data_IF_881279651464
#
_entry.id   IF_881279651464
#
_cell.length_a   1.000
_cell.length_b   1.000
_cell.length_c   1.000
_cell.angle_alpha   90.00
_cell.angle_beta   90.00
_cell.angle_gamma   90.00
#
_symmetry.space_group_name_H-M   'P 1'
#
loop_
_entity.id
_entity.type
_entity.pdbx_description
1 polymer ?
#
# COMPACT_ATOMS: atom_id res chain seq x y z
N UNK A 1 -16.62 0.43 -19.65
CA UNK A 1 -15.78 -0.33 -19.20
C UNK A 1 -15.12 0.18 -18.07
N UNK A 2 -15.24 -0.42 -16.64
CA UNK A 2 -14.81 0.04 -15.68
C UNK A 2 -13.74 0.30 -15.25
N UNK A 3 -13.10 1.32 -15.28
CA UNK A 3 -11.70 1.51 -14.73
C UNK A 3 -12.22 1.24 -13.03
N UNK A 4 -11.41 0.07 -12.92
CA UNK A 4 -10.69 -0.53 -11.42
C UNK A 4 -10.19 0.93 -10.83
N UNK A 5 -10.83 1.66 -10.04
CA UNK A 5 -10.45 2.99 -9.01
C UNK A 5 -9.38 2.23 -8.20
N UNK A 6 -7.47 1.56 -8.69
CA UNK A 6 -7.01 1.48 -8.12
C UNK A 6 -5.89 1.82 -6.97
N UNK A 7 -5.80 1.23 -5.38
CA UNK A 7 -4.99 1.08 -5.01
C UNK A 7 -3.96 2.33 -4.18
N UNK A 8 -5.18 2.88 -3.50
CA UNK A 8 -4.71 3.94 -3.13
C UNK A 8 -4.12 3.88 -0.88
N UNK A 9 -2.99 4.28 -1.07
CA UNK A 9 -2.84 4.17 0.67
C UNK A 9 -2.92 5.76 1.14
N UNK A 10 -3.72 5.70 2.11
CA UNK A 10 -4.06 6.89 2.83
C UNK A 10 -3.80 6.90 4.52
N UNK A 11 -2.65 7.98 4.48
CA UNK A 11 -1.98 8.18 5.72
C UNK A 11 -1.98 9.27 6.00
N UNK A 12 -2.60 10.28 5.21
CA UNK A 12 -3.42 11.62 5.53
C UNK A 12 -3.85 12.24 4.34
N UNK A 13 -3.07 12.27 3.28
CA UNK A 13 -3.80 12.63 2.44
C UNK A 13 -3.47 11.35 1.06
N UNK A 14 -5.08 11.23 0.08
CA UNK A 14 -4.92 10.16 -0.54
C UNK A 14 -3.85 10.79 -1.60
N UNK A 15 -2.61 9.76 -1.65
CA UNK A 15 -2.10 9.09 -2.65
C UNK A 15 -2.04 8.52 -3.65
N UNK A 16 -2.39 8.54 -4.66
CA UNK A 16 -2.94 7.32 -5.97
C UNK A 16 -1.32 6.63 -6.37
N UNK A 17 -1.54 5.43 -6.28
CA UNK A 17 -0.56 4.24 -6.33
C UNK A 17 0.44 3.94 -5.50
N UNK A 18 -0.15 3.31 -4.22
CA UNK A 18 0.75 3.54 -3.32
C UNK A 18 -0.08 2.12 -2.55
N UNK A 19 0.66 1.06 -1.91
CA UNK A 19 0.45 0.33 -1.10
C UNK A 19 1.06 0.19 0.43
N UNK A 20 0.77 0.12 1.16
CA UNK A 20 1.61 -0.20 3.03
C UNK A 20 1.76 -1.65 2.89
N UNK A 21 3.34 -0.97 3.41
CA UNK A 21 4.52 -1.95 3.78
C UNK A 21 5.34 -2.77 2.43
N UNK A 22 6.07 -3.56 2.32
CA UNK A 22 6.49 -4.45 1.10
C UNK A 22 5.11 -6.19 1.89
N UNK A 23 6.29 -7.05 2.28
CA UNK A 23 5.62 -7.97 2.94
C UNK A 23 4.88 -7.63 4.23
N UNK A 24 5.33 -6.87 5.34
CA UNK A 24 5.08 -5.95 6.29
C UNK A 24 3.18 -5.81 6.45
N UNK A 25 2.73 -5.25 5.47
CA UNK A 25 1.39 -5.15 5.27
C UNK A 25 0.75 -3.82 6.60
N UNK A 26 0.37 -4.64 7.11
CA UNK A 26 -0.29 -4.02 8.46
C UNK A 26 0.33 -3.00 9.35
N UNK A 27 1.57 -3.92 9.70
CA UNK A 27 2.88 -3.49 10.77
C UNK A 27 3.08 -2.32 10.04
N UNK A 28 3.88 -2.08 9.09
CA UNK A 28 3.84 -0.79 8.18
C UNK A 28 3.41 0.27 8.35
N UNK A 29 1.76 0.14 8.30
CA UNK A 29 0.27 0.98 8.51
C UNK A 29 0.94 1.79 10.12
N UNK A 30 0.78 0.60 10.88
CA UNK A 30 0.75 1.04 12.29
C UNK A 30 2.09 1.65 12.31
N UNK A 31 3.40 1.25 12.19
CA UNK A 31 4.60 1.89 12.24
C UNK A 31 4.43 3.20 11.66
N UNK A 32 3.83 3.94 10.88
CA UNK A 32 3.80 5.28 10.02
C UNK A 32 2.91 6.14 10.60
N UNK A 33 1.49 5.20 11.12
CA UNK A 33 0.40 6.08 11.64
C UNK A 33 0.39 6.00 12.95
N UNK A 34 1.75 6.02 13.79
CA UNK A 34 1.43 5.50 15.30
C UNK A 34 0.69 4.65 15.93
N UNK A 35 0.01 3.53 15.45
CA UNK A 35 -0.58 2.46 16.10
C UNK A 35 -2.09 2.95 15.59
N UNK A 36 -2.66 3.56 14.78
CA UNK A 36 -3.83 4.03 14.33
C UNK A 36 -5.01 2.99 13.81
N UNK A 37 -5.60 2.58 14.84
CA UNK A 37 -7.09 1.94 14.83
C UNK A 37 -7.64 1.47 12.98
N UNK A 38 -7.29 2.62 12.28
CA UNK A 38 -7.60 2.42 11.00
C UNK A 38 -7.10 1.16 10.11
N UNK A 39 -5.59 0.79 10.65
CA UNK A 39 -4.97 -0.09 10.25
C UNK A 39 -5.38 -1.44 10.28
N UNK A 40 -6.07 -1.45 11.26
CA UNK A 40 -6.66 -3.02 11.38
C UNK A 40 -8.13 -2.97 10.79
N UNK A 41 -8.42 -1.94 10.61
CA UNK A 41 -10.22 -2.02 9.64
C UNK A 41 -9.97 -2.97 8.55
N UNK A 42 -11.25 -3.93 8.24
CA UNK A 42 -10.87 -5.06 7.11
C UNK A 42 -10.91 -4.04 5.57
N UNK A 43 -11.47 -2.92 5.38
CA UNK A 43 -11.37 -1.76 4.17
C UNK A 43 -9.61 -1.49 4.28
N UNK A 44 -9.47 -1.38 4.84
CA UNK A 44 -7.44 -1.28 5.04
C UNK A 44 -6.58 -2.08 4.45
N UNK A 45 -7.39 -3.46 4.49
CA UNK A 45 -6.36 -4.46 4.60
C UNK A 45 -5.89 -4.74 2.87
N UNK A 46 -7.16 -3.99 1.90
CA UNK A 46 -6.93 -3.89 0.22
C UNK A 46 -5.88 -2.95 0.13
N UNK A 47 -5.40 -2.32 0.84
CA UNK A 47 -4.08 -1.26 0.65
C UNK A 47 -2.61 -1.85 1.02
N UNK A 48 -2.81 -3.35 1.71
CA UNK A 48 -1.71 -3.53 1.80
C UNK A 48 -0.68 -4.05 0.86
N UNK A 49 0.56 -4.10 0.44
CA UNK A 49 1.30 -4.43 -0.71
C UNK A 49 1.36 -5.98 -0.78
N UNK A 50 0.96 -6.66 0.14
CA UNK A 50 0.50 -8.59 -0.38
C UNK A 50 -0.61 -8.42 -0.87
N UNK A 51 -1.54 -7.51 -0.57
CA UNK A 51 -3.00 -7.99 -1.54
C UNK A 51 -3.18 -7.00 -2.96
N UNK A 52 -1.98 -6.44 -3.23
CA UNK A 52 -2.12 -5.23 -4.33
C UNK A 52 -0.83 -5.82 -5.06
N UNK A 53 -1.64 -5.38 -6.73
CA UNK A 53 -0.44 -5.62 -7.63
C UNK A 53 0.04 -4.94 -8.36
N UNK A 54 1.53 -5.07 -8.84
CA UNK A 54 2.30 -3.90 -9.39
C UNK A 54 1.38 -3.61 -11.17
N UNK A 55 0.85 -2.59 -11.25
CA UNK A 55 0.05 -2.21 -12.63
C UNK A 55 0.26 -2.56 -13.78
N UNK A 56 -0.52 -2.95 -14.56
CA UNK A 56 -0.50 -3.53 -15.65
C UNK A 56 -0.01 -5.19 -15.50
N UNK A 57 0.14 -5.81 -14.36
CA UNK A 57 0.87 -7.47 -13.94
C UNK A 57 0.13 -7.92 -13.03
N UNK A 58 0.71 -9.30 -12.96
CA UNK A 58 0.08 -10.17 -12.09
C UNK A 58 1.07 -10.11 -10.59
N UNK A 59 2.42 -9.11 -10.90
CA UNK A 59 3.48 -9.60 -9.38
C UNK A 59 2.95 -8.36 -8.49
N UNK A 60 2.58 -9.47 -7.08
CA UNK A 60 2.77 -8.60 -6.12
C UNK A 60 3.35 -7.06 -5.58
N UNK A 61 3.29 -6.30 -5.25
CA UNK A 61 4.15 -5.23 -5.00
C UNK A 61 4.98 -5.76 -3.83
N UNK A 62 4.77 -6.66 -3.13
CA UNK A 62 5.11 -7.11 -2.02
C UNK A 62 6.71 -8.15 -2.28
N UNK A 63 6.42 -8.24 -3.47
CA UNK A 63 7.56 -9.07 -4.17
C UNK A 63 8.99 -8.56 -4.21
N UNK A 64 8.73 -7.39 -4.85
CA UNK A 64 9.83 -6.17 -4.75
C UNK A 64 9.86 -5.46 -3.47
N UNK A 65 8.83 -4.74 -3.42
CA UNK A 65 9.16 -4.00 -1.99
C UNK A 65 9.82 -4.03 -0.99
N UNK A 66 9.93 -3.97 -0.01
CA UNK A 66 10.76 -4.59 1.28
C UNK A 66 10.31 -2.58 2.29
N UNK A 67 10.31 -1.52 1.54
CA UNK A 67 10.09 -0.69 2.74
C UNK A 67 8.19 -0.34 3.21
N UNK A 68 8.19 0.37 3.92
CA UNK A 68 6.54 0.70 4.67
C UNK A 68 5.98 1.40 3.45
N UNK A 69 6.26 2.14 3.09
CA UNK A 69 5.23 2.25 1.22
C UNK A 69 5.98 2.10 0.28
N UNK A 70 4.67 1.80 -0.64
CA UNK A 70 5.48 1.66 -1.77
C UNK A 70 4.59 2.07 -3.08
N UNK A 71 5.44 2.31 -4.55
CA UNK A 71 4.45 2.35 -5.40
C UNK A 71 4.04 1.90 -6.46
N UNK A 72 3.12 1.33 -6.66
CA UNK A 72 2.37 0.35 -6.91
C UNK A 72 2.52 0.04 -8.94
N UNK A 73 3.27 1.45 -9.17
CA UNK A 73 3.58 1.25 -10.76
C UNK A 73 5.15 0.43 -10.66
N UNK A 74 5.75 1.38 -10.04
CA UNK A 74 7.10 0.23 -10.19
C UNK A 74 7.59 -0.85 -9.35
N UNK A 75 6.49 -0.71 -8.03
CA UNK A 75 6.64 -2.16 -7.25
C UNK A 75 7.70 -1.73 -6.48
N UNK A 76 8.48 -0.48 -6.42
CA UNK A 76 9.78 -0.05 -5.01
C UNK A 76 9.43 0.59 -4.14
N UNK A 77 9.84 1.04 -2.84
CA UNK A 77 9.84 1.87 -1.78
C UNK A 77 9.88 3.48 -2.50
N UNK A 78 8.86 4.07 -1.43
CA UNK A 78 9.05 5.22 -1.73
C UNK A 78 9.01 6.01 -0.50
N UNK A 79 9.01 7.38 -0.19
CA UNK A 79 8.80 8.24 1.04
C UNK A 79 7.23 7.91 1.34
N UNK A 80 6.92 7.86 2.64
CA UNK A 80 5.30 7.74 3.36
C UNK A 80 5.02 8.78 2.65
N UNK A 81 3.80 8.86 2.46
CA UNK A 81 3.02 10.25 2.21
C UNK A 81 2.60 11.09 3.79
N UNK A 82 3.00 11.97 3.39
CA UNK A 82 2.47 13.10 5.00
C UNK A 82 1.31 13.22 4.92
#
# INVERSE_FOLDING_TARGET
MNLLTGNQCQIARSKANCCWGGSNGEDACLRQRGGANVCRRPPEASNFCTNVFRQGTQIPVSETCDADCCDTITGWGIGCPK
#
